data_IF_796252726856
#
_entry.id   IF_796252726856
#
_cell.length_a   1.000
_cell.length_b   1.000
_cell.length_c   1.000
_cell.angle_alpha   90.00
_cell.angle_beta   90.00
_cell.angle_gamma   90.00
#
_symmetry.space_group_name_H-M   'P 1'
#
loop_
_entity.id
_entity.type
_entity.pdbx_description
1 polymer ?
#
# COMPACT_ATOMS: atom_id res chain seq x y z
N UNK A 1 1.02 8.78 -0.85
CA UNK A 1 1.72 7.50 0.37
C UNK A 1 2.15 6.45 -0.46
N UNK A 2 3.41 5.82 -0.24
CA UNK A 2 4.30 4.67 -0.72
C UNK A 2 3.31 3.52 -0.65
N UNK A 3 3.09 3.17 -2.07
CA UNK A 3 2.40 1.74 -2.22
C UNK A 3 2.81 0.61 -1.80
N UNK A 4 2.60 -0.34 -0.55
CA UNK A 4 3.01 -1.56 -0.40
C UNK A 4 2.49 -2.78 -1.57
N UNK A 5 3.72 -2.98 -1.80
CA UNK A 5 3.54 -3.92 -3.21
C UNK A 5 3.38 -5.64 -3.31
N UNK A 6 4.07 -5.91 -1.97
CA UNK A 6 3.98 -7.10 -1.25
C UNK A 6 4.01 -7.37 0.04
N UNK A 7 3.35 -8.47 0.30
CA UNK A 7 3.59 -9.19 2.10
C UNK A 7 4.73 -10.29 2.10
N UNK A 8 5.02 -10.43 3.22
CA UNK A 8 6.07 -11.50 3.58
C UNK A 8 5.30 -12.73 3.77
N UNK A 9 5.39 -13.86 2.97
CA UNK A 9 5.07 -15.40 4.07
C UNK A 9 6.05 -16.07 4.62
N UNK A 10 5.39 -16.49 5.59
CA UNK A 10 6.82 -17.15 6.26
C UNK A 10 6.90 -18.80 6.03
N UNK A 11 8.12 -19.41 5.26
CA UNK A 11 8.11 -20.92 4.88
C UNK A 11 7.71 -21.53 5.74
N UNK A 12 7.55 -21.14 7.38
CA UNK A 12 7.05 -22.04 8.28
C UNK A 12 5.71 -21.94 8.19
N UNK A 13 4.81 -21.02 7.36
CA UNK A 13 3.44 -21.05 7.59
C UNK A 13 2.23 -22.26 7.95
N UNK A 14 2.96 -23.31 7.10
CA UNK A 14 1.99 -24.54 7.23
C UNK A 14 2.39 -25.46 8.11
N UNK A 15 3.69 -25.06 8.85
CA UNK A 15 4.07 -25.80 10.22
C UNK A 15 3.64 -25.47 11.26
N UNK A 16 2.29 -24.24 11.39
CA UNK A 16 1.76 -23.31 12.35
C UNK A 16 0.20 -24.65 12.56
N UNK A 17 0.21 -24.98 14.05
CA UNK A 17 -0.91 -26.14 14.89
C UNK A 17 -1.83 -25.25 14.29
N UNK A 18 -2.55 -23.78 14.43
CA UNK A 18 -3.54 -23.18 13.84
C UNK A 18 -3.54 -23.81 12.15
N UNK A 19 -3.37 -23.64 11.72
CA UNK A 19 -3.05 -23.78 10.09
C UNK A 19 -3.45 -24.91 9.95
N UNK A 20 -2.18 -26.49 10.72
CA UNK A 20 -2.48 -27.75 10.77
C UNK A 20 -4.30 -28.05 10.79
N UNK A 21 -4.87 -27.03 12.03
CA UNK A 21 -5.85 -27.36 12.73
C UNK A 21 -6.88 -26.60 11.64
N UNK A 22 -6.99 -25.09 10.62
CA UNK A 22 -7.75 -24.96 9.82
C UNK A 22 -7.75 -26.11 8.83
N UNK A 23 -6.81 -26.72 8.76
CA UNK A 23 -6.66 -27.85 7.25
C UNK A 23 -7.70 -29.55 7.85
N UNK A 24 -7.81 -29.36 8.51
CA UNK A 24 -8.34 -30.46 9.53
C UNK A 24 -10.34 -30.45 9.41
N UNK A 25 -10.66 -28.96 9.37
CA UNK A 25 -11.43 -28.44 8.81
C UNK A 25 -12.67 -28.98 7.93
N UNK A 26 -13.73 -29.41 7.95
CA UNK A 26 -14.52 -29.36 6.19
C UNK A 26 -14.25 -27.86 5.52
N UNK A 27 -14.13 -27.63 4.30
CA UNK A 27 -13.40 -26.96 3.32
C UNK A 27 -12.54 -25.97 3.84
N UNK A 28 -11.88 -26.93 4.90
CA UNK A 28 -10.36 -26.64 5.27
C UNK A 28 -9.50 -25.52 4.19
N UNK A 29 -9.10 -25.95 2.82
CA UNK A 29 -9.08 -25.40 1.63
C UNK A 29 -9.19 -23.77 1.57
N UNK A 30 -10.92 -23.78 1.44
CA UNK A 30 -11.67 -22.60 1.30
C UNK A 30 -11.31 -22.00 2.86
N UNK A 31 -10.64 -22.00 3.86
CA UNK A 31 -10.66 -21.60 4.60
C UNK A 31 -9.81 -20.84 4.72
N UNK A 32 -8.57 -22.02 4.97
CA UNK A 32 -6.87 -21.53 4.34
C UNK A 32 -7.11 -19.74 3.37
N UNK A 33 -7.67 -20.11 2.12
CA UNK A 33 -8.10 -18.96 1.13
C UNK A 33 -8.14 -17.79 1.33
N UNK A 34 -9.50 -18.11 2.61
CA UNK A 34 -9.73 -17.00 2.96
C UNK A 34 -8.49 -16.26 3.96
N UNK A 35 -7.86 -16.82 4.75
CA UNK A 35 -6.88 -16.15 5.33
C UNK A 35 -5.91 -15.60 4.39
N UNK A 36 -5.60 -16.20 3.39
CA UNK A 36 -4.55 -15.30 2.54
C UNK A 36 -4.93 -14.34 1.85
N UNK A 37 -6.58 -14.12 1.71
CA UNK A 37 -7.04 -13.32 1.16
C UNK A 37 -6.91 -12.23 2.09
N UNK A 38 -7.28 -12.12 2.97
CA UNK A 38 -7.39 -11.46 4.34
C UNK A 38 -6.03 -10.86 4.69
N UNK A 39 -5.22 -11.35 4.45
CA UNK A 39 -3.54 -11.02 5.10
C UNK A 39 -3.51 -9.96 3.56
N UNK A 40 -3.55 -10.33 2.54
CA UNK A 40 -3.10 -9.97 1.15
C UNK A 40 -4.11 -8.13 1.20
N UNK A 41 -5.56 -7.98 2.05
CA UNK A 41 -6.32 -7.22 2.38
C UNK A 41 -6.00 -5.73 3.57
N UNK A 42 -5.23 -6.61 4.35
CA UNK A 42 -4.57 -5.97 5.75
C UNK A 42 -2.89 -5.38 4.47
N UNK A 43 -2.70 -5.91 4.07
CA UNK A 43 -1.16 -5.50 3.07
C UNK A 43 -1.80 -4.24 2.35
N UNK A 44 -2.78 -4.28 1.84
CA UNK A 44 -3.32 -3.09 1.31
C UNK A 44 -3.98 -2.09 2.18
N UNK A 45 -4.80 -1.87 3.06
CA UNK A 45 -4.95 -0.92 3.47
C UNK A 45 -3.55 -0.41 4.62
N UNK A 46 -2.85 -1.69 4.90
CA UNK A 46 -1.23 -1.01 5.25
C UNK A 46 -1.58 0.05 6.83
N UNK A 47 -2.43 -0.95 7.59
CA UNK A 47 -3.19 -0.08 8.94
C UNK A 47 -2.90 -1.09 10.17
N UNK A 48 -2.00 -1.16 10.54
CA UNK A 48 -1.83 -2.57 11.20
C UNK A 48 -2.37 -3.30 11.55
N UNK A 49 -2.72 -4.19 10.54
CA UNK A 49 -3.37 -5.18 10.45
C UNK A 49 -4.96 -5.35 10.16
N UNK A 50 -6.05 -3.82 10.11
CA UNK A 50 -6.90 -3.65 10.11
C UNK A 50 -7.22 -3.97 8.64
N UNK A 51 -8.36 -4.24 8.78
CA UNK A 51 -9.12 -4.90 7.01
C UNK A 51 -10.70 -3.64 7.29
N UNK A 52 -10.50 -3.18 6.44
CA UNK A 52 -11.98 -2.21 5.93
C UNK A 52 -12.25 -1.57 4.57
N UNK A 53 -13.45 -1.30 4.08
CA UNK A 53 -13.68 -1.21 2.89
C UNK A 53 -12.81 0.59 2.45
N UNK A 54 -13.51 1.08 3.47
CA UNK A 54 -12.94 2.40 3.53
C UNK A 54 -12.60 2.99 5.16
N UNK A 55 -11.85 3.85 5.67
CA UNK A 55 -11.89 4.05 7.24
C UNK A 55 -13.01 4.20 8.40
N UNK A 56 -14.34 4.06 7.80
CA UNK A 56 -15.34 4.20 8.78
C UNK A 56 -16.31 2.97 7.81
N UNK A 57 -16.06 2.11 6.69
CA UNK A 57 -16.84 0.99 6.14
C UNK A 57 -16.42 -0.32 7.03
N UNK A 58 -16.41 -1.14 7.77
CA UNK A 58 -15.72 -1.88 7.46
C UNK A 58 -16.40 -3.33 6.79
N UNK A 59 -15.66 -4.06 6.84
CA UNK A 59 -16.17 -5.03 5.88
C UNK A 59 -17.31 -6.46 6.62
N UNK A 60 -17.66 -6.35 5.93
CA UNK A 60 -19.17 -7.31 6.54
C UNK A 60 -18.97 -9.06 5.73
N UNK A 61 -19.17 -10.04 6.47
CA UNK A 61 -19.16 -11.56 6.04
C UNK A 61 -19.82 -11.34 4.54
N UNK A 62 -20.84 -10.60 4.02
CA UNK A 62 -21.60 -10.54 3.03
C UNK A 62 -20.32 -9.87 1.73
N UNK A 63 -19.96 -8.77 2.00
CA UNK A 63 -19.14 -7.82 0.83
C UNK A 63 -17.57 -8.69 1.02
N UNK A 64 -17.21 -9.73 1.42
CA UNK A 64 -16.15 -10.56 2.04
C UNK A 64 -16.55 -11.86 1.05
N UNK A 65 -17.76 -12.41 1.21
CA UNK A 65 -18.23 -13.19 0.31
C UNK A 65 -17.81 -12.88 -1.08
N UNK A 66 -18.91 -11.80 -1.48
CA UNK A 66 -18.63 -11.15 -2.45
C UNK A 66 -17.64 -10.77 -3.32
N UNK A 67 -16.58 -10.31 -2.42
CA UNK A 67 -15.22 -9.47 -3.21
C UNK A 67 -14.62 -11.08 -2.98
N UNK A 68 -14.47 -12.23 -2.55
CA UNK A 68 -13.63 -13.62 -2.42
C UNK A 68 -14.21 -14.57 -3.35
N UNK A 69 -15.99 -14.10 -3.90
CA UNK A 69 -16.44 -15.18 -4.94
C UNK A 69 -16.69 -16.66 -4.16
N UNK A 70 -16.60 -16.36 -2.81
CA UNK A 70 -17.17 -17.72 -1.77
C UNK A 70 -18.12 -17.52 -1.75
N UNK A 71 -19.08 -18.53 -1.08
CA UNK A 71 -19.79 -18.47 -0.16
C UNK A 71 -20.28 -17.44 1.23
N UNK A 72 -21.35 -17.45 1.64
CA UNK A 72 -21.30 -16.05 2.85
C UNK A 72 -21.29 -17.21 3.81
N UNK A 73 -21.42 -18.58 3.81
CA UNK A 73 -21.32 -19.24 5.05
C UNK A 73 -19.80 -19.93 5.55
N UNK A 74 -19.09 -19.90 4.20
CA UNK A 74 -18.00 -20.48 4.11
C UNK A 74 -16.76 -19.23 4.71
N UNK A 75 -17.37 -18.05 4.24
CA UNK A 75 -16.69 -16.90 4.83
C UNK A 75 -16.90 -16.68 6.46
N UNK A 76 -18.36 -16.57 6.89
CA UNK A 76 -18.39 -17.23 8.13
C UNK A 76 -17.84 -18.07 8.89
N UNK A 77 -17.75 -19.35 8.82
CA UNK A 77 -17.15 -20.53 9.57
C UNK A 77 -15.68 -19.84 9.43
N UNK A 78 -15.03 -19.61 8.38
CA UNK A 78 -13.75 -19.15 8.40
C UNK A 78 -13.44 -18.00 9.43
N UNK A 79 -14.42 -16.84 9.41
CA UNK A 79 -14.24 -15.55 10.30
C UNK A 79 -14.17 -16.13 11.84
N UNK A 80 -15.50 -16.56 12.21
CA UNK A 80 -15.47 -17.94 13.36
C UNK A 80 -14.00 -18.40 13.48
N UNK A 81 -13.68 -18.76 12.63
CA UNK A 81 -12.82 -20.02 13.37
C UNK A 81 -11.41 -19.43 13.64
N UNK A 82 -11.10 -18.16 12.70
CA UNK A 82 -9.89 -17.52 13.01
C UNK A 82 -10.12 -16.50 14.30
N UNK A 83 -11.33 -16.01 14.63
CA UNK A 83 -11.53 -15.42 16.10
C UNK A 83 -11.23 -16.44 17.25
N UNK A 84 -11.45 -17.43 17.01
CA UNK A 84 -11.63 -18.63 17.93
C UNK A 84 -10.32 -18.99 18.49
N UNK A 85 -9.57 -18.78 17.35
CA UNK A 85 -8.03 -18.98 17.13
C UNK A 85 -6.87 -17.73 17.86
N UNK A 86 -7.73 -16.88 18.10
CA UNK A 86 -7.04 -15.50 18.29
C UNK A 86 -6.30 -15.04 17.08
N UNK A 87 -6.83 -15.47 15.96
CA UNK A 87 -5.74 -14.91 14.29
C UNK A 87 -6.38 -13.61 13.96
N UNK A 88 -7.82 -13.56 14.73
CA UNK A 88 -8.38 -12.00 14.05
C UNK A 88 -8.95 -11.41 15.20
N UNK A 89 -9.03 -9.83 15.58
CA UNK A 89 -10.03 -9.17 16.36
C UNK A 89 -11.28 -8.35 15.29
N UNK A 90 -12.37 -8.37 16.01
CA UNK A 90 -13.50 -7.68 15.47
C UNK A 90 -14.03 -6.96 16.46
N UNK A 91 -13.38 -5.71 16.04
CA UNK A 91 -13.23 -4.29 16.58
C UNK A 91 -14.74 -3.05 15.69
N UNK A 92 -15.14 -2.02 16.20
CA UNK A 92 -15.81 -0.93 15.91
C UNK A 92 -15.58 -0.57 13.96
N UNK A 93 -13.58 -0.50 14.31
CA UNK A 93 -13.25 -0.17 13.01
C UNK A 93 -13.07 -1.36 11.88
N UNK A 94 -13.82 -2.73 12.13
CA UNK A 94 -13.32 -3.47 11.25
C UNK A 94 -12.54 -4.72 12.21
N UNK A 95 -12.21 -5.68 10.94
CA UNK A 95 -11.43 -6.79 11.01
C UNK A 95 -9.74 -6.46 11.42
N UNK A 96 -9.34 -6.92 12.81
CA UNK A 96 -7.94 -6.74 12.75
C UNK A 96 -7.23 -7.87 12.66
N UNK A 97 -5.96 -8.53 12.08
CA UNK A 97 -5.19 -9.36 12.09
C UNK A 97 -4.29 -9.19 13.64
N UNK A 98 -4.17 -9.97 14.56
CA UNK A 98 -3.02 -10.57 15.42
C UNK A 98 -2.15 -10.76 14.75
N UNK A 99 -0.92 -10.38 15.52
CA UNK A 99 0.41 -10.62 15.11
C UNK A 99 0.94 -10.07 13.68
N UNK A 100 0.07 -8.82 13.32
CA UNK A 100 0.28 -8.17 12.16
C UNK A 100 1.62 -8.02 11.81
N UNK A 101 2.55 -7.78 12.73
CA UNK A 101 4.26 -7.43 12.49
C UNK A 101 5.11 -8.75 12.19
N UNK A 102 4.47 -9.72 12.28
CA UNK A 102 4.97 -11.15 11.67
C UNK A 102 5.45 -10.95 9.95
N UNK A 103 4.22 -10.62 9.70
CA UNK A 103 3.81 -10.51 7.90
C UNK A 103 4.44 -9.33 7.41
N UNK A 104 4.81 -8.01 8.29
CA UNK A 104 5.37 -6.87 7.39
C UNK A 104 6.71 -6.64 7.38
N UNK A 105 7.42 -6.50 6.22
CA UNK A 105 9.11 -5.79 6.05
C UNK A 105 9.13 -4.57 6.48
N UNK A 106 9.13 -4.41 7.78
CA UNK A 106 9.88 -3.32 8.41
C UNK A 106 10.49 -2.50 8.13
N UNK A 107 11.77 -3.21 7.92
CA UNK A 107 13.40 -2.98 7.27
C UNK A 107 13.30 -2.12 6.22
N UNK A 108 12.55 -2.86 5.09
CA UNK A 108 11.97 -2.36 4.22
C UNK A 108 11.86 -1.33 3.88
N UNK A 109 10.28 -1.28 4.27
CA UNK A 109 9.34 0.38 4.96
C UNK A 109 10.50 1.28 5.58
N UNK A 110 11.41 1.04 6.57
CA UNK A 110 12.64 2.10 7.14
C UNK A 110 13.45 2.54 5.72
N UNK A 111 13.76 2.28 5.13
CA UNK A 111 14.71 2.03 4.22
C UNK A 111 13.89 3.00 3.33
N UNK A 112 12.89 2.63 2.84
CA UNK A 112 12.06 3.52 1.74
C UNK A 112 12.15 4.66 2.66
N UNK A 113 11.40 5.39 3.68
CA UNK A 113 10.95 6.33 4.40
C UNK A 113 12.33 6.80 4.65
N UNK A 114 13.78 6.46 4.89
CA UNK A 114 14.69 7.04 5.08
C UNK A 114 15.51 7.65 3.16
N UNK A 115 15.19 6.89 2.55
CA UNK A 115 15.40 7.37 1.14
C UNK A 115 14.50 8.54 0.69
N UNK A 116 13.33 8.64 0.96
CA UNK A 116 12.49 9.51 0.70
C UNK A 116 12.67 10.96 1.31
N UNK A 117 13.17 10.96 2.74
CA UNK A 117 13.72 11.72 3.43
C UNK A 117 14.84 12.54 3.20
N UNK A 118 15.85 11.14 2.51
CA UNK A 118 17.09 12.12 1.67
C UNK A 118 16.44 13.15 0.41
N UNK A 119 15.94 12.38 -0.16
CA UNK A 119 15.11 12.77 -1.23
C UNK A 119 14.58 14.42 -1.43
N UNK A 120 13.89 14.16 -0.70
CA UNK A 120 12.88 15.58 -0.18
C UNK A 120 14.04 16.52 0.43
N UNK A 121 14.36 16.24 0.90
CA UNK A 121 15.99 17.15 1.66
C UNK A 121 16.87 17.60 0.54
N UNK A 122 16.91 16.38 0.03
CA UNK A 122 17.93 17.32 -1.65
C UNK A 122 17.00 18.13 -2.45
N UNK A 123 15.87 17.84 -2.88
CA UNK A 123 14.94 18.59 -3.48
C UNK A 123 14.57 20.62 -2.76
N UNK A 124 14.65 19.78 -1.43
CA UNK A 124 14.54 21.26 -0.70
C UNK A 124 15.47 22.06 -0.80
N UNK A 125 16.54 21.55 -0.46
CA UNK A 125 17.92 22.48 -0.33
C UNK A 125 18.23 23.17 -2.24
N UNK A 126 17.91 22.19 -3.27
CA UNK A 126 18.12 22.84 -4.07
C UNK A 126 17.33 23.68 -4.81
N UNK A 127 16.42 23.35 -3.91
CA UNK A 127 14.73 24.49 -4.02
C UNK A 127 15.65 26.23 -3.91
N UNK A 128 16.55 26.08 -2.38
CA UNK A 128 16.28 27.44 -1.64
C UNK A 128 17.94 27.54 -1.92
N UNK A 129 18.12 26.76 -2.92
CA UNK A 129 19.95 27.41 -3.61
C UNK A 129 19.50 28.27 -4.85
N UNK A 130 18.09 27.95 -5.39
CA UNK A 130 17.78 28.53 -6.30
C UNK A 130 16.73 29.85 -6.48
N UNK A 131 16.15 30.02 -4.96
CA UNK A 131 15.21 30.74 -4.73
C UNK A 131 16.41 31.97 -3.41
N UNK A 132 17.58 31.56 -3.55
CA UNK A 132 18.30 32.51 -2.67
C UNK A 132 18.04 33.72 -3.22
N UNK A 133 17.83 34.85 -2.14
CA UNK A 133 17.84 36.35 -3.32
C UNK A 133 19.33 36.81 -3.22
N UNK A 134 19.96 37.39 -4.83
CA UNK A 134 20.74 37.99 -4.89
C UNK A 134 20.72 39.79 -4.11
N UNK A 135 21.19 39.71 -2.77
CA UNK A 135 21.59 40.48 -1.79
C UNK A 135 22.73 41.20 -2.50
N UNK A 136 22.90 42.21 -3.43
CA UNK A 136 23.39 43.44 -3.43
C UNK A 136 22.71 44.56 -3.81
N UNK A 137 22.67 46.16 -2.99
CA UNK A 137 21.90 46.66 -2.79
C UNK A 137 22.35 47.74 -3.88
N UNK A 138 21.41 48.19 -4.88
CA UNK A 138 21.40 49.41 -5.53
C UNK A 138 20.25 49.74 -6.57
N UNK A 139 19.73 51.55 -5.81
CA UNK A 139 19.20 52.51 -6.32
C UNK A 139 17.72 52.51 -6.97
N UNK A 140 16.84 52.57 -6.90
CA UNK A 140 15.58 53.57 -7.55
C UNK A 140 15.57 53.38 -9.66
N UNK A 141 14.52 52.79 -9.92
CA UNK A 141 13.10 53.71 -10.56
C UNK A 141 12.85 52.80 -11.70
N UNK A 142 11.44 52.10 -11.78
CA UNK A 142 10.07 52.06 -12.79
C UNK A 142 10.36 51.90 -14.33
N UNK A 143 10.50 50.82 -14.78
CA UNK A 143 9.48 50.47 -16.14
C UNK A 143 9.28 48.97 -15.96
N UNK A 144 8.08 49.10 -16.58
CA UNK A 144 6.91 47.56 -16.84
C UNK A 144 8.14 46.92 -17.44
N UNK A 145 8.01 45.54 -17.30
CA UNK A 145 7.19 44.64 -18.13
C UNK A 145 6.82 43.11 -17.64
N UNK A 146 5.34 42.83 -17.45
CA UNK A 146 4.80 41.39 -16.90
C UNK A 146 5.04 41.17 -18.18
N UNK A 147 5.98 39.70 -17.38
CA UNK A 147 6.32 38.15 -18.71
C UNK A 147 5.52 37.54 -17.98
N UNK A 148 4.56 37.21 -18.29
CA UNK A 148 3.87 35.68 -17.80
C UNK A 148 4.71 34.53 -18.08
N UNK A 149 5.16 34.07 -17.64
CA UNK A 149 6.00 32.49 -18.17
C UNK A 149 5.22 31.29 -18.06
N UNK A 150 4.30 31.47 -19.30
CA UNK A 150 3.75 30.02 -19.58
C UNK A 150 3.96 28.98 -19.39
N UNK A 151 3.84 28.00 -18.73
CA UNK A 151 4.02 26.66 -18.36
C UNK A 151 3.59 25.87 -19.66
N UNK A 152 5.05 25.17 -20.30
CA UNK A 152 4.48 24.28 -20.68
C UNK A 152 6.08 22.99 -21.16
N UNK A 153 5.42 21.72 -21.33
CA UNK A 153 6.20 20.84 -20.76
C UNK A 153 7.31 20.38 -21.35
N UNK A 154 7.93 19.76 -21.19
CA UNK A 154 8.79 19.09 -22.42
C UNK A 154 7.72 17.55 -22.47
N UNK A 155 6.88 17.36 -22.63
CA UNK A 155 5.99 16.49 -23.34
C UNK A 155 6.36 15.23 -24.11
N UNK A 156 7.39 16.21 -25.42
CA UNK A 156 7.52 15.40 -26.39
C UNK A 156 8.64 14.00 -26.14
N UNK A 157 9.38 14.42 -25.03
CA UNK A 157 10.73 13.07 -24.99
C UNK A 157 10.16 12.22 -24.19
N UNK A 158 8.65 12.26 -23.39
CA UNK A 158 8.10 11.21 -23.09
C UNK A 158 7.46 10.30 -23.49
N UNK A 159 6.64 10.44 -25.21
CA UNK A 159 6.02 9.83 -25.71
C UNK A 159 7.10 9.26 -26.97
N UNK A 160 8.49 9.62 -27.00
CA UNK A 160 9.44 9.05 -27.84
C UNK A 160 9.95 7.49 -27.09
N UNK A 161 9.84 7.45 -25.84
CA UNK A 161 10.28 6.83 -25.49
C UNK A 161 9.17 5.43 -24.73
N UNK A 162 7.70 6.15 -25.35
CA UNK A 162 7.05 4.99 -25.60
C UNK A 162 6.68 4.18 -26.65
N UNK A 163 6.95 4.76 -27.75
CA UNK A 163 7.21 4.01 -29.21
C UNK A 163 8.18 3.25 -29.06
N UNK A 164 9.30 3.44 -28.94
CA UNK A 164 10.64 2.87 -29.22
C UNK A 164 10.44 1.09 -27.86
N UNK A 165 9.44 1.40 -27.03
CA UNK A 165 9.33 0.37 -26.01
C UNK A 165 8.43 -0.86 -26.91
N UNK A 166 7.24 0.01 -27.52
CA UNK A 166 6.03 -0.79 -28.08
C UNK A 166 7.11 -1.64 -29.62
N UNK A 167 7.42 -1.29 -30.46
CA UNK A 167 8.04 -1.33 -31.33
C UNK A 167 9.25 -2.99 -30.98
N UNK A 168 9.68 -2.75 -29.87
CA UNK A 168 10.87 -3.67 -29.42
C UNK A 168 9.81 -4.86 -28.77
N UNK A 169 8.81 -4.78 -28.87
CA UNK A 169 7.88 -5.87 -28.31
C UNK A 169 7.10 -6.68 -29.50
N UNK A 170 7.04 -6.26 -30.57
CA UNK A 170 6.36 -7.02 -31.58
C UNK A 170 7.56 -7.26 -32.79
N UNK A 171 8.91 -7.50 -32.31
CA UNK A 171 10.20 -8.25 -33.36
C UNK A 171 10.16 -9.59 -32.35
#
# INVERSE_FOLDING_TARGET
MATVKWIKLSIELFDDEKIDFIQSLPEGDSILVIWVRLLVLAGKCNDDGYIYLTEEIPYTEDTLAFKFRKQTNIVKLALETFQRLNMISVDVKGIQLCNWSKYQNLEGMQKIKEQTRKRVAKHRQKKNEIEAPAKEETCCNVTSNVTETLNNAPREKREERREKKEERRYR
#
